data_IF_760110034811
#
_entry.id   IF_760110034811
#
_cell.length_a   1.000
_cell.length_b   1.000
_cell.length_c   1.000
_cell.angle_alpha   90.00
_cell.angle_beta   90.00
_cell.angle_gamma   90.00
#
_symmetry.space_group_name_H-M   'P 1'
#
loop_
_entity.id
_entity.type
_entity.pdbx_description
1 polymer ?
#
# COMPACT_ATOMS: atom_id res chain seq x y z
N UNK A 1 -6.54 -31.90 -27.90
CA UNK A 1 -7.06 -31.72 -26.19
C UNK A 1 -5.77 -30.35 -25.59
N UNK A 2 -4.67 -30.83 -26.11
CA UNK A 2 -3.81 -30.11 -25.73
C UNK A 2 -3.10 -29.44 -26.77
N UNK A 3 -3.75 -29.04 -28.05
CA UNK A 3 -3.18 -27.55 -28.81
C UNK A 3 -4.34 -26.33 -28.40
N UNK A 4 -5.23 -26.52 -27.93
CA UNK A 4 -5.60 -25.01 -27.66
C UNK A 4 -4.81 -24.57 -25.98
N UNK A 5 -4.30 -24.76 -25.78
CA UNK A 5 -3.54 -24.38 -24.54
C UNK A 5 -2.64 -23.68 -24.39
N UNK A 6 -1.56 -24.52 -25.79
CA UNK A 6 -0.47 -23.73 -26.15
C UNK A 6 0.05 -22.48 -26.83
N UNK A 7 -1.83 -22.15 -27.86
CA UNK A 7 -1.70 -20.56 -27.99
C UNK A 7 -1.98 -19.78 -26.94
N UNK A 8 -2.71 -20.13 -25.73
CA UNK A 8 -3.09 -19.23 -24.84
C UNK A 8 -1.95 -18.59 -24.10
N UNK A 9 -1.21 -19.79 -24.15
CA UNK A 9 0.31 -18.84 -22.98
C UNK A 9 1.00 -18.35 -23.91
N UNK A 10 0.91 -18.52 -25.52
CA UNK A 10 1.91 -17.49 -26.39
C UNK A 10 1.04 -16.25 -26.91
N UNK A 11 0.11 -16.36 -26.14
CA UNK A 11 -0.62 -14.74 -26.07
C UNK A 11 -0.44 -13.58 -24.84
N UNK A 12 -0.48 -14.45 -23.55
CA UNK A 12 -0.19 -13.76 -22.62
C UNK A 12 1.42 -13.37 -22.73
N UNK A 13 2.28 -14.43 -23.04
CA UNK A 13 3.80 -13.68 -23.57
C UNK A 13 3.65 -12.53 -24.47
N UNK A 14 3.24 -12.72 -25.61
CA UNK A 14 3.05 -11.52 -26.65
C UNK A 14 2.71 -10.19 -26.42
N UNK A 15 1.64 -10.14 -25.17
CA UNK A 15 0.61 -9.08 -25.01
C UNK A 15 1.34 -8.11 -23.79
N UNK A 16 2.32 -8.89 -23.20
CA UNK A 16 3.12 -8.33 -22.15
C UNK A 16 4.46 -7.48 -22.80
N UNK A 17 4.34 -7.29 -24.09
CA UNK A 17 5.62 -6.48 -24.72
C UNK A 17 5.12 -4.55 -24.85
N UNK A 18 3.60 -4.43 -24.86
CA UNK A 18 3.58 -3.21 -25.72
C UNK A 18 2.65 -2.37 -24.45
N UNK A 19 3.15 -1.63 -23.12
CA UNK A 19 2.20 -0.85 -21.88
C UNK A 19 3.13 -1.16 -20.56
N UNK A 20 4.24 -0.45 -20.66
CA UNK A 20 4.83 0.36 -19.78
C UNK A 20 4.12 1.11 -19.08
N UNK A 21 2.38 1.34 -18.89
CA UNK A 21 1.98 2.41 -18.14
C UNK A 21 0.76 1.68 -17.13
N UNK A 22 0.75 2.02 -15.48
CA UNK A 22 0.14 2.04 -14.78
C UNK A 22 -0.31 0.75 -14.39
N UNK A 23 0.20 0.55 -13.35
CA UNK A 23 0.27 -0.60 -12.42
C UNK A 23 -1.09 -0.22 -11.54
N UNK A 24 -2.30 -0.71 -11.35
CA UNK A 24 -3.62 -0.87 -10.76
C UNK A 24 -3.06 -2.30 -10.01
N UNK A 25 -3.05 -2.58 -8.65
CA UNK A 25 -3.02 -3.91 -8.35
C UNK A 25 -4.39 -4.21 -8.52
N UNK A 26 -5.16 -4.34 -9.66
CA UNK A 26 -6.62 -4.66 -9.84
C UNK A 26 -6.98 -6.29 -10.12
N UNK A 27 -7.50 -6.70 -9.34
CA UNK A 27 -7.97 -8.14 -9.25
C UNK A 27 -7.88 -8.57 -10.74
N UNK A 28 -7.35 -8.28 -11.83
CA UNK A 28 -7.71 -8.76 -13.55
C UNK A 28 -6.60 -9.61 -13.60
N UNK A 29 -6.01 -10.72 -12.86
CA UNK A 29 -5.15 -11.78 -13.17
C UNK A 29 -6.33 -12.69 -13.99
N UNK A 30 -6.11 -13.33 -15.25
CA UNK A 30 -6.90 -13.77 -15.90
C UNK A 30 -7.82 -15.11 -15.11
N UNK A 31 -8.98 -14.68 -15.62
CA UNK A 31 -10.06 -16.13 -15.01
C UNK A 31 -9.71 -16.98 -15.76
N UNK A 32 -8.89 -18.02 -14.23
CA UNK A 32 -8.55 -19.54 -14.49
C UNK A 32 -7.21 -19.89 -14.40
N UNK A 33 -6.71 -18.80 -13.58
CA UNK A 33 -5.36 -19.30 -12.84
C UNK A 33 -5.40 -19.30 -11.87
N UNK A 34 -5.50 -20.86 -11.12
CA UNK A 34 -5.33 -20.16 -9.69
C UNK A 34 -3.84 -21.01 -9.53
N UNK A 35 -3.11 -19.68 -8.89
CA UNK A 35 -1.69 -20.13 -9.15
C UNK A 35 -1.10 -19.43 -7.90
N UNK A 36 0.32 -19.21 -7.33
CA UNK A 36 1.40 -18.26 -7.01
C UNK A 36 1.35 -17.04 -8.02
N UNK A 37 0.58 -15.76 -7.74
CA UNK A 37 1.63 -14.73 -8.24
C UNK A 37 2.30 -13.72 -7.32
N UNK A 38 2.65 -12.82 -8.37
CA UNK A 38 3.96 -11.92 -7.01
C UNK A 38 4.03 -10.39 -7.72
N UNK A 39 4.46 -9.67 -7.05
CA UNK A 39 3.90 -8.20 -7.35
C UNK A 39 5.11 -7.23 -6.54
N UNK A 40 6.02 -6.35 -6.58
CA UNK A 40 6.61 -5.70 -6.22
C UNK A 40 5.87 -4.58 -5.13
N UNK A 41 6.22 -4.41 -3.70
CA UNK A 41 5.51 -3.67 -2.91
C UNK A 41 6.44 -2.05 -3.75
N UNK A 42 5.75 -1.42 -3.17
CA UNK A 42 5.43 -0.29 -3.00
C UNK A 42 5.78 0.40 -2.25
N UNK A 43 6.81 1.75 -2.39
CA UNK A 43 7.37 2.83 -1.47
C UNK A 43 6.10 3.33 -1.19
N UNK A 44 5.71 3.17 0.20
CA UNK A 44 4.89 4.36 0.98
C UNK A 44 5.71 5.76 1.10
N UNK A 45 4.75 6.94 0.81
CA UNK A 45 5.56 8.19 0.68
C UNK A 45 4.41 9.12 1.58
N UNK A 46 4.59 9.13 3.03
CA UNK A 46 4.12 10.24 4.27
C UNK A 46 4.15 11.70 3.86
N UNK A 47 3.42 12.30 3.53
CA UNK A 47 3.95 13.66 3.27
C UNK A 47 2.89 14.82 4.01
N UNK A 48 3.17 15.70 4.87
CA UNK A 48 2.62 16.62 5.63
C UNK A 48 3.72 17.28 6.87
N UNK A 49 2.69 17.66 7.40
CA UNK A 49 3.13 18.79 8.19
C UNK A 49 3.75 17.90 9.60
N UNK A 50 3.64 18.78 11.14
CA UNK A 50 3.79 18.30 12.34
C UNK A 50 2.87 16.84 12.42
N UNK A 51 1.63 16.50 12.46
CA UNK A 51 0.79 15.63 12.23
C UNK A 51 1.58 14.42 11.44
N UNK A 52 2.00 14.58 10.39
CA UNK A 52 2.65 13.75 9.49
C UNK A 52 3.58 13.20 10.08
N UNK A 53 4.99 14.43 10.95
CA UNK A 53 6.06 13.73 11.25
C UNK A 53 5.69 13.26 12.99
N UNK A 54 4.70 13.32 13.50
CA UNK A 54 4.41 12.46 14.73
C UNK A 54 4.45 13.47 15.81
N UNK A 55 4.72 14.75 15.49
CA UNK A 55 4.61 15.80 16.92
C UNK A 55 3.79 15.38 18.11
N UNK A 56 4.12 15.13 19.48
CA UNK A 56 3.10 14.52 20.53
C UNK A 56 3.24 13.32 20.54
N UNK A 57 4.01 12.57 19.57
CA UNK A 57 3.60 11.18 19.49
C UNK A 57 4.78 10.04 20.60
N UNK A 58 5.91 10.99 20.53
CA UNK A 58 6.81 10.28 21.62
C UNK A 58 7.38 9.26 20.94
N UNK A 59 7.86 9.25 19.89
CA UNK A 59 8.60 8.53 18.78
C UNK A 59 7.47 7.34 18.28
N UNK A 60 6.44 7.65 18.87
CA UNK A 60 5.41 6.92 18.06
C UNK A 60 4.35 7.95 16.49
N UNK A 61 4.55 7.52 15.38
CA UNK A 61 4.22 8.36 14.53
C UNK A 61 3.08 7.65 13.28
N UNK A 62 2.33 7.75 12.85
CA UNK A 62 1.18 7.20 12.08
C UNK A 62 2.07 6.29 10.98
N UNK A 63 3.28 7.09 10.39
CA UNK A 63 3.96 6.37 9.33
C UNK A 63 4.47 4.87 9.46
N UNK A 64 5.19 5.21 11.00
CA UNK A 64 5.90 4.25 11.37
C UNK A 64 5.19 2.91 11.85
N UNK A 65 3.95 3.34 12.56
CA UNK A 65 3.13 2.20 12.75
C UNK A 65 2.34 1.36 11.67
N UNK A 66 2.17 2.52 10.35
CA UNK A 66 1.91 1.87 9.49
C UNK A 66 2.80 1.09 8.59
N UNK A 67 4.01 0.87 8.76
CA UNK A 67 5.55 0.60 8.03
C UNK A 67 5.28 -1.01 9.00
N UNK A 68 4.61 -1.28 10.16
CA UNK A 68 4.88 -2.19 10.91
C UNK A 68 3.11 -3.14 10.74
N UNK A 69 2.96 -2.41 10.50
CA UNK A 69 1.24 -2.89 10.15
C UNK A 69 1.42 -3.64 8.89
N UNK A 70 1.68 -2.91 7.56
CA UNK A 70 1.56 -3.95 6.07
C UNK A 70 3.05 -4.22 5.71
N UNK A 71 4.28 -4.15 6.33
CA UNK A 71 5.36 -4.17 6.16
C UNK A 71 6.08 -3.63 4.95
N UNK A 72 5.16 -2.70 4.67
CA UNK A 72 5.95 -1.73 3.35
C UNK A 72 7.00 -1.01 3.50
N UNK A 73 7.69 -0.25 2.97
CA UNK A 73 9.15 0.56 3.47
C UNK A 73 7.92 1.71 2.87
N UNK A 74 8.14 2.34 4.10
CA UNK A 74 7.42 4.04 4.29
C UNK A 74 8.60 4.75 4.63
N UNK A 75 8.39 6.01 3.64
CA UNK A 75 9.18 7.01 4.12
C UNK A 75 7.98 7.84 5.43
N UNK A 76 8.68 8.70 6.12
CA UNK A 76 7.78 9.60 6.91
C UNK A 76 8.75 10.75 5.91
N UNK A 77 8.22 12.26 5.29
CA UNK A 77 8.14 13.30 4.88
C UNK A 77 7.38 14.24 5.59
N UNK A 78 7.08 14.18 7.20
CA UNK A 78 6.52 15.58 7.81
C UNK A 78 7.40 16.22 8.33
N UNK A 79 7.12 17.96 7.95
CA UNK A 79 7.80 18.15 8.52
C UNK A 79 7.20 19.74 9.28
N UNK A 80 7.03 19.54 10.57
CA UNK A 80 6.75 20.41 11.91
C UNK A 80 6.34 21.41 11.33
N UNK A 81 5.11 22.43 11.21
CA UNK A 81 5.10 24.18 10.92
C UNK A 81 4.73 24.69 9.51
N UNK A 82 4.97 23.26 8.28
CA UNK A 82 5.20 23.31 7.16
C UNK A 82 3.79 23.82 6.68
N UNK A 83 3.39 24.65 5.22
CA UNK A 83 2.36 25.03 4.95
C UNK A 83 2.01 24.61 3.81
N UNK A 84 0.91 23.84 3.60
CA UNK A 84 0.38 23.28 2.36
C UNK A 84 1.11 23.59 1.35
N UNK A 85 1.51 24.59 0.87
CA UNK A 85 2.27 25.25 -0.55
C UNK A 85 3.20 24.90 -0.24
N UNK A 86 4.22 24.96 0.96
CA UNK A 86 5.54 24.15 1.16
C UNK A 86 5.95 22.86 0.95
N UNK A 87 4.22 21.67 2.04
CA UNK A 87 4.81 20.45 1.38
C UNK A 87 4.80 20.05 -0.08
N UNK A 88 3.85 20.89 -0.98
CA UNK A 88 3.67 20.53 -2.46
C UNK A 88 5.35 21.37 -3.03
N UNK A 89 6.00 22.25 -2.70
CA UNK A 89 6.35 22.14 -3.49
C UNK A 89 7.81 21.27 -3.15
N UNK A 90 8.18 20.71 -2.05
CA UNK A 90 8.69 19.85 -1.60
C UNK A 90 8.34 18.53 -2.27
N UNK A 91 7.74 18.25 -2.47
CA UNK A 91 7.31 17.09 -3.14
C UNK A 91 7.01 16.80 -4.73
N UNK A 92 7.26 18.31 -5.22
CA UNK A 92 7.78 18.34 -6.73
C UNK A 92 9.11 18.50 -6.83
N UNK A 93 9.76 19.01 -5.94
CA UNK A 93 11.36 18.42 -5.70
C UNK A 93 11.64 17.38 -5.35
N UNK A 94 10.91 16.59 -5.16
CA UNK A 94 11.47 14.80 -4.69
C UNK A 94 10.79 14.06 -6.01
N UNK A 95 10.25 14.52 -6.85
CA UNK A 95 9.53 14.35 -8.59
C UNK A 95 9.24 13.50 -8.50
N UNK A 96 9.07 12.34 -9.18
CA UNK A 96 7.93 11.40 -10.08
C UNK A 96 7.66 10.16 -9.05
N UNK A 97 6.55 9.97 -8.50
CA UNK A 97 6.00 8.75 -7.56
C UNK A 97 5.30 7.85 -7.72
N UNK A 98 5.11 7.81 -9.58
CA UNK A 98 4.30 7.08 -10.58
C UNK A 98 4.43 5.68 -10.10
N UNK A 99 4.93 4.98 -8.86
CA UNK A 99 5.43 3.82 -8.82
C UNK A 99 5.09 3.81 -7.27
N UNK A 100 4.92 4.47 -7.04
CA UNK A 100 4.46 4.76 -5.05
C UNK A 100 3.35 4.44 -4.93
N UNK A 101 3.24 5.18 -3.27
CA UNK A 101 1.69 4.92 -2.76
C UNK A 101 1.84 6.20 -1.91
N UNK A 102 1.69 7.63 -2.36
CA UNK A 102 1.46 8.46 -1.75
C UNK A 102 0.02 8.50 -0.50
N UNK A 103 0.64 9.02 0.57
CA UNK A 103 0.01 9.40 1.73
C UNK A 103 0.04 11.01 2.19
N UNK A 104 -1.28 11.40 2.06
CA UNK A 104 -0.85 13.06 2.51
C UNK A 104 -1.84 13.58 3.46
N UNK A 105 -1.65 14.51 4.52
CA UNK A 105 -1.89 15.07 5.58
C UNK A 105 -1.36 16.66 5.52
N UNK A 106 -2.33 17.32 5.03
CA UNK A 106 -1.96 18.83 4.67
C UNK A 106 -3.21 19.91 5.07
N UNK A 107 -2.79 21.36 5.77
CA UNK A 107 -3.87 22.08 6.10
C UNK A 107 -3.71 22.76 7.10
N UNK A 108 -3.25 22.04 8.44
CA UNK A 108 -3.33 22.72 9.24
C UNK A 108 -2.85 24.00 9.49
N UNK A 109 -1.76 24.12 8.69
CA UNK A 109 -0.63 25.74 9.00
C UNK A 109 -0.94 26.39 7.85
N UNK A 110 -2.04 26.16 7.57
CA UNK A 110 -2.58 27.48 6.25
C UNK A 110 -1.89 27.17 5.13
N UNK A 111 -2.35 28.71 4.66
CA UNK A 111 -1.61 29.43 3.34
C UNK A 111 -2.51 28.77 2.12
N UNK A 112 -4.08 28.53 2.81
CA UNK A 112 -4.93 28.17 1.30
C UNK A 112 -5.62 29.02 1.59
N UNK A 113 -6.38 29.60 0.63
CA UNK A 113 -7.40 30.59 0.56
C UNK A 113 -9.22 30.21 1.13
N UNK A 114 -9.33 28.99 0.41
CA UNK A 114 -10.95 28.60 0.58
C UNK A 114 -10.65 26.96 0.04
N UNK A 115 -11.50 26.43 0.48
CA UNK A 115 -11.45 24.77 0.34
C UNK A 115 -11.27 24.33 -0.88
N UNK A 116 -11.77 25.28 -2.24
CA UNK A 116 -11.24 25.27 -3.79
C UNK A 116 -9.77 24.85 -3.95
N UNK A 117 -8.82 26.34 -2.87
CA UNK A 117 -7.87 26.56 -2.65
C UNK A 117 -7.17 25.41 -2.80
N UNK A 118 -7.28 24.66 -1.30
CA UNK A 118 -6.81 23.80 -0.76
C UNK A 118 -6.86 22.39 -1.61
N UNK A 119 -7.98 21.80 -2.21
CA UNK A 119 -8.08 20.95 -2.61
C UNK A 119 -7.42 21.10 -4.15
N UNK A 120 -7.16 22.47 -4.32
CA UNK A 120 -6.45 22.11 -6.09
C UNK A 120 -4.92 21.89 -6.08
N UNK A 121 -4.60 22.36 -4.43
CA UNK A 121 -3.25 22.07 -3.79
C UNK A 121 -2.72 20.86 -3.75
N UNK A 122 -3.79 19.69 -3.19
CA UNK A 122 -3.62 18.44 -3.30
C UNK A 122 -3.61 17.68 -4.23
N UNK A 123 -4.66 17.92 -5.75
CA UNK A 123 -4.48 17.25 -7.02
C UNK A 123 -3.08 18.01 -7.49
N UNK A 124 -2.99 19.51 -7.25
CA UNK A 124 -1.32 19.30 -8.22
C UNK A 124 0.07 18.70 -7.52
N UNK A 125 0.14 18.35 -6.40
CA UNK A 125 1.18 17.59 -5.74
C UNK A 125 0.77 15.69 -6.24
N UNK A 126 -0.31 15.84 -6.14
CA UNK A 126 -0.80 14.33 -7.15
C UNK A 126 -0.16 14.44 -8.72
N UNK A 127 -0.85 14.89 -9.23
CA UNK A 127 -0.14 15.62 -10.73
C UNK A 127 0.96 15.61 -11.05
N UNK A 128 2.14 16.45 -10.26
CA UNK A 128 2.95 16.56 -10.21
C UNK A 128 4.08 14.90 -9.93
N UNK A 129 3.66 14.46 -8.95
CA UNK A 129 4.39 13.12 -9.09
C UNK A 129 3.97 12.49 -9.78
N UNK A 130 3.00 12.67 -10.86
CA UNK A 130 2.90 11.64 -11.40
C UNK A 130 1.84 10.11 -10.49
N UNK A 131 1.14 10.57 -9.72
CA UNK A 131 0.92 9.37 -8.26
C UNK A 131 -0.62 9.16 -8.44
N UNK A 132 -1.11 8.00 -8.91
CA UNK A 132 -2.50 7.69 -9.38
C UNK A 132 -2.85 7.06 -7.45
N UNK A 133 -1.27 6.09 -7.23
CA UNK A 133 -1.94 5.34 -6.12
C UNK A 133 -1.98 6.61 -4.72
N UNK A 134 -2.50 7.09 -4.15
CA UNK A 134 -3.07 7.70 -3.12
C UNK A 134 -4.59 7.99 -2.02
N UNK A 135 -3.32 8.46 -0.70
CA UNK A 135 -4.63 8.11 0.40
C UNK A 135 -4.53 9.83 0.92
N UNK A 136 -5.94 10.52 1.00
CA UNK A 136 -5.92 11.58 2.30
C UNK A 136 -6.69 11.65 3.36
N UNK A 137 -5.82 11.92 4.26
CA UNK A 137 -6.10 11.56 5.69
C UNK A 137 -6.82 13.18 5.91
N UNK A 138 -7.66 13.52 6.32
CA UNK A 138 -8.61 14.68 7.02
C UNK A 138 -8.29 15.26 7.98
N UNK A 139 -8.57 16.25 8.78
CA UNK A 139 -7.55 16.96 9.67
C UNK A 139 -8.39 15.69 10.88
N UNK A 140 -8.16 16.39 11.99
CA UNK A 140 -8.34 15.84 13.34
C UNK A 140 -9.18 16.86 13.89
N UNK A 141 -9.73 17.05 14.60
CA UNK A 141 -10.35 18.07 15.44
C UNK A 141 -9.44 18.80 15.91
N UNK A 142 -9.89 20.39 16.10
CA UNK A 142 -8.84 21.18 17.69
C UNK A 142 -9.48 20.42 18.91
N UNK A 143 -9.42 20.58 19.64
CA UNK A 143 -9.93 19.96 20.91
C UNK A 143 -10.25 21.24 21.75
N UNK A 144 -9.73 22.54 21.28
CA UNK A 144 -10.68 23.95 21.52
C UNK A 144 -11.50 24.10 20.62
N UNK A 145 -11.73 23.66 19.33
CA UNK A 145 -12.64 23.80 18.40
C UNK A 145 -13.77 24.65 18.33
N UNK A 146 -13.46 26.11 18.41
CA UNK A 146 -14.22 27.43 18.58
C UNK A 146 -14.41 27.58 17.77
N UNK A 147 -15.53 27.37 16.67
CA UNK A 147 -16.42 27.84 16.40
C UNK A 147 -16.25 28.16 14.90
N UNK A 148 -14.53 28.05 14.34
CA UNK A 148 -14.41 29.12 13.36
C UNK A 148 -14.34 28.14 11.94
N UNK A 149 -14.78 28.47 11.05
CA UNK A 149 -14.41 27.66 9.82
C UNK A 149 -14.56 29.36 8.66
N UNK A 150 -12.83 29.37 8.04
CA UNK A 150 -12.28 30.05 7.98
C UNK A 150 -12.02 31.71 8.16
N UNK A 151 -12.71 31.97 9.80
CA UNK A 151 -12.38 33.29 9.90
C UNK A 151 -13.71 33.10 10.53
N UNK A 152 -14.93 32.55 9.94
CA UNK A 152 -16.13 32.85 10.43
C UNK A 152 -16.74 32.18 11.76
N UNK A 153 -17.74 32.82 12.66
CA UNK A 153 -17.85 32.02 13.96
C UNK A 153 -19.28 31.44 14.24
N UNK A 154 -19.64 31.17 15.13
CA UNK A 154 -21.14 30.57 15.60
C UNK A 154 -20.94 28.91 15.02
N UNK A 155 -20.10 28.45 14.76
CA UNK A 155 -20.52 26.85 14.49
C UNK A 155 -20.14 26.01 15.82
N UNK A 156 -20.91 25.49 15.89
CA UNK A 156 -20.75 24.30 17.03
C UNK A 156 -19.20 23.16 16.99
N UNK A 157 -18.84 22.89 18.11
CA UNK A 157 -17.21 21.98 18.23
C UNK A 157 -17.82 20.72 16.97
N UNK A 158 -16.62 20.90 15.90
CA UNK A 158 -16.73 19.43 15.25
C UNK A 158 -17.29 20.18 14.01
N UNK A 159 -17.59 20.68 13.69
CA UNK A 159 -18.85 20.95 12.79
C UNK A 159 -17.96 21.76 11.22
N UNK A 160 -16.58 22.58 12.05
CA UNK A 160 -15.50 23.20 10.60
C UNK A 160 -15.11 21.58 10.31
N UNK A 161 -14.75 20.49 10.56
CA UNK A 161 -14.15 19.11 10.74
C UNK A 161 -14.65 18.48 9.44
N UNK A 162 -15.85 18.29 10.18
CA UNK A 162 -17.52 17.35 9.37
C UNK A 162 -17.28 18.40 8.09
N UNK A 163 -17.54 19.65 7.92
CA UNK A 163 -17.57 20.31 6.40
C UNK A 163 -16.24 19.66 5.76
N UNK A 164 -15.02 19.89 6.47
CA UNK A 164 -13.76 19.83 5.97
C UNK A 164 -13.57 18.40 5.20
N UNK A 165 -13.89 17.60 6.17
CA UNK A 165 -13.89 15.92 5.50
C UNK A 165 -14.90 15.74 4.19
N UNK A 166 -16.22 16.41 4.15
CA UNK A 166 -17.08 16.03 3.40
C UNK A 166 -16.17 16.64 2.11
N UNK A 167 -15.76 18.34 2.22
CA UNK A 167 -15.15 18.73 1.20
C UNK A 167 -13.76 18.02 0.33
N UNK A 168 -13.57 17.06 0.69
CA UNK A 168 -12.55 16.19 0.63
C UNK A 168 -13.10 15.21 -0.16
N UNK A 169 -14.29 14.55 0.70
CA UNK A 169 -14.74 13.21 -0.20
C UNK A 169 -15.44 13.22 -1.29
N UNK A 170 -15.84 14.74 -1.54
CA UNK A 170 -16.56 15.31 -2.42
C UNK A 170 -15.85 15.55 -3.96
N UNK A 171 -14.32 15.59 -3.39
CA UNK A 171 -13.42 15.76 -4.78
C UNK A 171 -12.45 14.37 -4.53
N UNK A 172 -12.30 14.09 -3.96
CA UNK A 172 -11.56 12.74 -3.76
C UNK A 172 -11.90 11.56 -3.56
N UNK A 173 -13.26 11.38 -2.88
CA UNK A 173 -13.94 10.10 -3.23
C UNK A 173 -13.58 9.25 -2.03
N UNK A 174 -13.38 7.62 -2.32
CA UNK A 174 -12.80 6.70 -1.60
C UNK A 174 -11.36 7.10 -1.25
N UNK A 175 -10.99 7.57 -1.68
CA UNK A 175 -8.97 7.88 -1.41
C UNK A 175 -9.11 8.30 -0.08
N UNK A 176 -10.48 9.10 0.29
CA UNK A 176 -10.43 9.33 1.74
C UNK A 176 -10.34 9.04 3.24
N UNK A 177 -9.97 9.43 4.09
CA UNK A 177 -9.71 8.86 5.36
C UNK A 177 -10.34 9.78 6.13
N UNK A 178 -11.52 9.40 6.59
CA UNK A 178 -12.26 10.73 7.70
C UNK A 178 -11.21 10.29 9.02
N UNK A 179 -10.31 10.81 9.05
CA UNK A 179 -9.29 10.59 10.47
C UNK A 179 -10.06 11.03 11.90
N UNK A 180 -11.01 12.09 11.79
CA UNK A 180 -10.99 12.33 12.99
C UNK A 180 -12.46 11.24 13.24
N UNK A 181 -13.27 11.15 12.42
CA UNK A 181 -14.61 10.43 12.63
C UNK A 181 -13.94 8.80 13.28
N UNK A 182 -12.70 8.35 12.53
CA UNK A 182 -12.58 7.05 12.21
C UNK A 182 -11.35 6.93 14.02
N UNK A 183 -10.89 7.70 14.33
CA UNK A 183 -10.63 8.19 16.04
C UNK A 183 -11.61 8.16 16.82
N UNK A 184 -12.58 8.81 17.00
CA UNK A 184 -14.18 8.67 17.48
C UNK A 184 -14.84 7.55 17.69
N UNK A 185 -14.71 6.50 16.94
CA UNK A 185 -15.34 5.43 16.76
C UNK A 185 -14.47 4.46 17.07
N UNK A 186 -13.12 4.50 16.77
CA UNK A 186 -12.28 3.09 16.88
C UNK A 186 -10.97 3.09 18.11
N UNK A 187 -10.81 4.86 17.98
CA UNK A 187 -9.47 4.71 18.23
C UNK A 187 -8.91 4.51 19.91
N UNK A 188 -10.11 4.12 21.08
CA UNK A 188 -9.81 3.92 22.38
C UNK A 188 -9.86 2.26 22.19
N UNK A 189 -10.63 1.79 21.17
CA UNK A 189 -10.67 0.37 21.41
C UNK A 189 -9.16 -0.38 20.80
N UNK A 190 -8.82 0.43 19.62
CA UNK A 190 -7.45 -0.21 19.52
C UNK A 190 -6.35 -0.01 20.28
N UNK A 191 -6.50 0.95 21.19
CA UNK A 191 -5.89 1.13 21.79
C UNK A 191 -6.02 0.45 23.85
N UNK A 192 -7.07 -0.30 23.31
CA UNK A 192 -7.72 -1.23 24.55
C UNK A 192 -7.48 0.30 25.94
N UNK A 193 -8.61 0.98 25.42
CA UNK A 193 -8.28 2.05 25.98
C UNK A 193 -10.23 1.99 26.70
N UNK A 194 -10.11 2.23 27.97
CA UNK A 194 -11.27 1.94 28.52
C UNK A 194 -12.15 3.41 28.57
N UNK A 195 -13.19 3.76 27.92
CA UNK A 195 -14.07 5.10 27.71
C UNK A 195 -14.43 5.71 28.46
N UNK A 196 -14.54 6.70 29.33
CA UNK A 196 -15.03 8.01 29.46
C UNK A 196 -16.16 8.33 29.80
N UNK A 197 -17.07 8.87 30.52
CA UNK A 197 -18.15 9.57 30.59
C UNK A 197 -17.83 11.12 29.84
N UNK A 198 -16.56 11.39 30.01
CA UNK A 198 -15.83 12.82 29.08
C UNK A 198 -15.55 12.36 27.27
N UNK A 199 -15.28 11.08 27.28
CA UNK A 199 -14.80 10.68 26.08
C UNK A 199 -16.10 10.66 25.24
N UNK A 200 -17.56 10.12 25.93
CA UNK A 200 -19.06 10.05 25.08
C UNK A 200 -19.50 11.87 24.90
N UNK A 201 -19.28 12.31 26.02
CA UNK A 201 -19.48 13.79 25.73
C UNK A 201 -19.17 14.27 24.47
N UNK A 202 -17.94 14.29 24.25
CA UNK A 202 -17.04 14.16 23.33
C UNK A 202 -17.26 13.59 21.91
N UNK A 203 -17.49 12.59 21.86
CA UNK A 203 -17.85 11.91 20.47
C UNK A 203 -19.04 12.63 20.05
N UNK A 204 -20.39 12.92 21.28
CA UNK A 204 -21.33 13.16 20.74
C UNK A 204 -21.17 14.91 19.97
N UNK A 205 -20.11 15.55 20.75
CA UNK A 205 -19.80 16.47 20.08
C UNK A 205 -19.38 16.40 18.52
N UNK A 206 -18.82 15.30 18.17
CA UNK A 206 -17.68 15.32 16.83
C UNK A 206 -16.28 15.09 17.33
N UNK A 207 -16.00 15.13 18.33
CA UNK A 207 -14.49 15.52 19.46
C UNK A 207 -13.74 14.33 19.53
N UNK A 208 -12.59 14.38 19.47
CA UNK A 208 -11.86 13.02 19.10
C UNK A 208 -11.39 12.86 21.01
N UNK A 209 -11.50 12.11 21.89
CA UNK A 209 -11.27 11.59 23.03
C UNK A 209 -9.72 12.14 23.33
N UNK A 210 -9.39 12.76 24.27
CA UNK A 210 -8.47 13.65 24.79
C UNK A 210 -7.45 12.53 25.40
N UNK A 211 -7.32 11.27 25.81
CA UNK A 211 -6.65 9.90 25.89
C UNK A 211 -5.95 9.88 24.61
N UNK A 212 -6.51 10.53 23.27
CA UNK A 212 -5.88 9.97 22.03
C UNK A 212 -5.23 11.40 21.86
N UNK A 213 -4.81 12.32 22.74
CA UNK A 213 -4.09 13.84 22.41
C UNK A 213 -3.04 14.08 23.30
N UNK A 214 -1.97 14.49 23.00
CA UNK A 214 -0.85 15.32 23.70
C UNK A 214 -1.62 16.42 24.30
N UNK A 215 -2.53 16.39 24.77
CA UNK A 215 -3.24 17.50 25.09
C UNK A 215 -3.03 18.26 26.97
N UNK A 216 -2.00 17.42 27.52
CA UNK A 216 -1.40 18.53 28.75
C UNK A 216 -0.44 19.34 28.00
N UNK A 217 0.06 19.29 27.07
CA UNK A 217 1.86 19.51 26.54
C UNK A 217 1.63 20.71 25.34
N UNK A 218 0.50 20.20 24.24
CA UNK A 218 0.26 21.08 23.66
C UNK A 218 -1.22 20.29 22.86
N UNK A 219 -2.05 21.58 22.59
CA UNK A 219 -3.92 21.56 21.66
C UNK A 219 -3.86 20.88 20.95
N UNK A 220 -3.02 20.62 19.80
CA UNK A 220 -3.14 20.52 18.37
C UNK A 220 -2.65 18.82 18.37
N UNK A 221 -1.71 18.56 18.88
CA UNK A 221 -1.48 17.06 18.12
C UNK A 221 -1.72 15.81 19.14
N UNK A 222 -1.61 14.79 18.05
CA UNK A 222 -1.65 13.26 18.92
C UNK A 222 -0.96 12.62 19.50
N UNK A 223 -1.18 12.09 20.41
CA UNK A 223 0.01 11.38 21.13
C UNK A 223 0.08 10.23 20.47
N UNK A 224 0.96 9.17 20.70
CA UNK A 224 1.47 8.13 20.87
C UNK A 224 0.49 6.60 20.06
N UNK A 225 -1.00 6.95 21.30
CA UNK A 225 -2.19 6.28 21.24
C UNK A 225 -2.68 7.14 19.74
N UNK A 226 -3.40 8.08 19.66
CA UNK A 226 -3.94 8.89 18.49
C UNK A 226 -2.96 8.27 17.28
N UNK A 227 -1.87 8.61 17.04
CA UNK A 227 -1.33 8.24 15.55
C UNK A 227 -1.10 6.57 15.73
N UNK A 228 -1.23 6.07 16.48
CA UNK A 228 -1.64 4.18 16.38
C UNK A 228 -3.08 4.23 15.48
N UNK A 229 -3.82 5.05 16.20
CA UNK A 229 -5.45 4.84 15.90
C UNK A 229 -5.51 5.18 14.23
N UNK A 230 -4.87 6.24 13.70
CA UNK A 230 -4.34 7.35 12.74
C UNK A 230 -3.77 6.22 11.89
N UNK A 231 -2.76 5.19 12.02
CA UNK A 231 -1.87 4.08 11.37
C UNK A 231 -3.10 3.20 10.91
N UNK A 232 -3.92 2.74 12.11
CA UNK A 232 -5.17 1.57 11.41
C UNK A 232 -5.77 2.37 10.71
N UNK A 233 -6.31 3.45 10.70
CA UNK A 233 -7.70 3.98 9.73
C UNK A 233 -7.06 4.01 7.99
N UNK A 234 -5.47 4.54 8.43
CA UNK A 234 -4.62 4.64 6.49
C UNK A 234 -4.94 2.81 6.09
N UNK A 235 -4.33 2.44 7.43
CA UNK A 235 -4.23 0.74 6.97
C UNK A 235 -5.10 -0.21 6.62
N UNK A 236 -6.35 0.33 7.13
CA UNK A 236 -7.88 -0.32 6.85
C UNK A 236 -7.99 -0.10 5.09
N UNK A 237 -8.10 1.49 5.05
CA UNK A 237 -7.85 2.58 3.43
C UNK A 237 -7.46 1.67 2.63
N UNK A 238 -5.76 1.37 3.23
CA UNK A 238 -5.20 0.83 1.94
C UNK A 238 -5.70 -0.63 1.57
N UNK A 239 -6.40 -1.34 2.36
CA UNK A 239 -6.77 -2.47 2.47
C UNK A 239 -8.42 -2.46 1.43
N UNK A 240 -8.76 -1.39 1.53
CA UNK A 240 -10.04 -1.29 0.86
C UNK A 240 -10.29 -0.73 -0.49
N UNK A 241 -9.03 -0.24 -0.98
CA UNK A 241 -8.29 0.34 -2.30
C UNK A 241 -7.62 -0.34 -2.72
N UNK A 242 -7.12 -1.81 -2.17
CA UNK A 242 -6.32 -2.78 -2.77
C UNK A 242 -4.50 -2.28 -2.90
N UNK A 243 -4.35 -1.52 -1.65
CA UNK A 243 -2.65 -1.48 -1.73
C UNK A 243 -1.91 -2.12 -1.27
N UNK A 244 -2.51 -3.11 -0.09
CA UNK A 244 -2.00 -4.21 0.24
C UNK A 244 -2.86 -5.29 1.23
N UNK A 245 -2.25 -6.03 1.77
CA UNK A 245 -3.48 -7.26 2.29
C UNK A 245 -3.55 -7.13 3.54
N UNK A 246 -4.82 -7.53 4.27
CA UNK A 246 -5.12 -7.52 5.90
C UNK A 246 -3.79 -8.63 6.79
N UNK A 247 -3.28 -9.14 6.31
CA UNK A 247 -2.23 -10.08 6.63
C UNK A 247 -0.97 -9.84 6.16
N UNK A 248 -0.42 -8.88 6.47
CA UNK A 248 1.07 -8.06 6.21
C UNK A 248 1.62 -9.26 6.88
N UNK A 249 2.75 -9.75 5.49
CA UNK A 249 3.81 -10.68 5.16
C UNK A 249 4.90 -9.82 6.00
N UNK A 250 6.31 -10.81 5.93
CA UNK A 250 7.30 -10.15 6.23
C UNK A 250 8.07 -9.66 4.57
N UNK A 251 8.62 -8.84 4.76
CA UNK A 251 9.04 -7.91 4.04
C UNK A 251 10.19 -8.59 3.53
N UNK A 252 10.53 -9.25 2.21
CA UNK A 252 11.75 -9.86 1.62
C UNK A 252 12.42 -8.73 1.54
N UNK A 253 13.68 -9.17 1.20
CA UNK A 253 14.92 -7.71 1.09
C UNK A 253 15.00 -7.19 -0.02
N UNK A 254 14.57 -7.57 -1.13
CA UNK A 254 14.26 -7.22 -2.71
C UNK A 254 12.99 -6.95 -2.95
N UNK A 255 11.85 -6.71 -1.78
CA UNK A 255 10.50 -5.90 -2.28
C UNK A 255 9.71 -7.31 -2.95
N UNK A 256 10.13 -8.03 -3.16
CA UNK A 256 9.00 -8.90 -4.22
C UNK A 256 8.56 -9.54 -2.53
N UNK A 257 6.82 -9.92 -3.46
CA UNK A 257 5.68 -10.90 -2.22
C UNK A 257 5.14 -11.99 -2.94
N UNK A 258 5.68 -13.04 -3.10
CA UNK A 258 4.15 -13.84 -3.51
C UNK A 258 3.35 -14.04 -2.78
N UNK A 259 1.97 -14.15 -3.34
CA UNK A 259 0.54 -14.18 -3.09
C UNK A 259 -0.36 -15.39 -3.83
N UNK A 260 -0.98 -16.25 -2.57
CA UNK A 260 -1.50 -17.03 -2.85
C UNK A 260 -3.34 -16.79 -2.27
N UNK A 261 -4.31 -16.42 -3.06
CA UNK A 261 -5.99 -16.37 -2.87
C UNK A 261 -6.04 -15.09 -1.42
N UNK A 262 -4.47 -14.06 -2.27
CA UNK A 262 -4.62 -13.14 -1.45
C UNK A 262 -3.88 -12.66 0.05
N UNK A 263 -3.36 -14.22 0.57
CA UNK A 263 -2.38 -14.21 1.61
C UNK A 263 -0.82 -14.44 1.29
N UNK A 264 -0.36 -13.90 1.92
CA UNK A 264 1.16 -13.46 1.60
C UNK A 264 1.59 -14.89 1.61
N UNK A 265 2.64 -15.67 1.14
CA UNK A 265 3.74 -16.67 1.33
C UNK A 265 4.99 -16.02 1.27
N UNK A 266 5.39 -15.87 2.84
CA UNK A 266 6.20 -15.62 2.88
C UNK A 266 7.82 -16.10 2.74
N UNK A 267 7.41 -17.60 2.86
CA UNK A 267 8.71 -18.50 2.79
C UNK A 267 8.72 -19.38 1.76
N UNK A 268 7.84 -19.05 0.69
CA UNK A 268 7.77 -19.73 -0.69
C UNK A 268 8.59 -19.69 -1.38
N UNK A 269 8.65 -21.17 -2.13
CA UNK A 269 10.00 -21.66 -2.60
C UNK A 269 9.23 -22.60 -3.87
N UNK A 270 9.60 -21.61 -5.33
CA UNK A 270 8.68 -22.20 -6.75
C UNK A 270 8.71 -21.11 -7.32
N UNK A 271 7.65 -21.37 -9.05
CA UNK A 271 7.57 -20.51 -9.36
C UNK A 271 6.14 -19.61 -9.13
N UNK A 272 6.61 -18.11 -9.74
CA UNK A 272 4.86 -17.50 -9.18
C UNK A 272 5.07 -16.80 -10.69
N UNK A 273 3.79 -16.05 -11.16
CA UNK A 273 3.60 -15.35 -11.93
C UNK A 273 3.19 -13.86 -12.03
N UNK A 274 4.09 -13.14 -12.79
CA UNK A 274 3.41 -11.63 -13.19
C UNK A 274 3.24 -11.00 -14.41
N UNK A 275 3.22 -9.92 -14.81
CA UNK A 275 3.16 -9.09 -16.24
C UNK A 275 3.75 -9.49 -17.25
N UNK A 276 5.24 -10.02 -16.23
CA UNK A 276 6.48 -9.83 -17.06
C UNK A 276 6.40 -11.89 -17.54
N UNK A 277 5.95 -12.46 -16.69
CA UNK A 277 6.31 -13.81 -16.92
C UNK A 277 6.11 -14.27 -16.01
N UNK A 278 7.03 -15.80 -15.54
CA UNK A 278 7.41 -16.73 -14.72
C UNK A 278 8.49 -16.90 -13.87
N UNK A 279 8.51 -16.16 -12.82
CA UNK A 279 9.96 -16.68 -12.29
C UNK A 279 10.06 -17.26 -10.90
N UNK A 280 11.22 -17.43 -10.80
CA UNK A 280 11.56 -18.48 -9.34
C UNK A 280 11.63 -17.93 -8.35
N UNK A 281 11.26 -18.10 -6.74
CA UNK A 281 11.48 -17.81 -5.76
C UNK A 281 12.04 -18.94 -4.99
N UNK A 282 12.92 -18.34 -4.06
CA UNK A 282 13.53 -19.51 -3.07
C UNK A 282 13.58 -18.79 -1.17
N UNK A 283 12.59 -19.42 -1.04
CA UNK A 283 12.41 -18.84 0.14
C UNK A 283 11.78 -17.61 0.43
N UNK A 284 11.09 -17.25 -0.10
CA UNK A 284 10.35 -16.06 -0.36
C UNK A 284 10.76 -14.91 -1.38
N UNK A 285 12.21 -15.24 -1.62
CA UNK A 285 12.64 -14.52 -2.03
C UNK A 285 13.39 -14.51 -4.04
N UNK A 286 12.79 -13.43 -4.69
CA UNK A 286 12.79 -13.42 -5.66
C UNK A 286 14.44 -14.32 -6.24
N UNK A 287 14.70 -15.52 -6.57
CA UNK A 287 15.96 -15.58 -7.12
C UNK A 287 16.41 -15.62 -8.51
N UNK A 288 16.86 -14.58 -8.96
CA UNK A 288 17.55 -14.29 -10.27
C UNK A 288 18.70 -14.79 -10.38
N UNK A 289 19.46 -15.36 -9.56
CA UNK A 289 20.62 -16.35 -10.47
C UNK A 289 20.24 -17.27 -10.84
N UNK A 290 18.75 -18.25 -10.31
CA UNK A 290 18.23 -19.75 -10.14
C UNK A 290 18.47 -20.03 -11.72
N UNK A 291 19.31 -20.85 -12.05
CA UNK A 291 19.47 -21.73 -13.62
C UNK A 291 18.93 -23.33 -13.07
N UNK A 292 17.58 -24.08 -13.73
CA UNK A 292 17.53 -25.13 -13.31
C UNK A 292 16.09 -25.68 -13.56
N UNK A 293 15.20 -26.40 -13.06
CA UNK A 293 13.89 -26.73 -12.96
C UNK A 293 13.14 -26.72 -11.78
N UNK A 294 11.27 -26.12 -12.49
CA UNK A 294 10.86 -25.91 -11.32
C UNK A 294 9.38 -26.71 -11.77
N UNK A 295 8.72 -26.92 -10.96
CA UNK A 295 7.05 -27.09 -10.86
C UNK A 295 5.82 -26.72 -11.16
N UNK A 296 4.80 -26.76 -11.47
CA UNK A 296 3.13 -26.37 -11.20
C UNK A 296 2.67 -27.46 -11.73
N UNK A 297 1.04 -27.14 -11.71
CA UNK A 297 0.29 -27.80 -12.12
C UNK A 297 0.54 -28.48 -13.71
N UNK A 298 0.87 -27.47 -14.27
CA UNK A 298 1.32 -27.77 -15.84
C UNK A 298 2.25 -28.87 -16.18
N UNK A 299 3.11 -29.14 -15.22
CA UNK A 299 4.42 -29.65 -15.17
C UNK A 299 5.76 -28.91 -15.29
N UNK A 300 6.78 -29.82 -15.60
CA UNK A 300 8.08 -29.57 -15.20
C UNK A 300 8.41 -28.00 -16.64
N UNK A 301 9.10 -27.13 -15.88
CA UNK A 301 9.95 -25.92 -16.68
C UNK A 301 11.50 -25.10 -16.65
N UNK A 302 11.79 -25.19 -17.64
CA UNK A 302 13.21 -24.41 -16.88
C UNK A 302 13.57 -23.15 -17.07
N UNK A 303 14.07 -22.81 -16.45
CA UNK A 303 14.40 -21.20 -15.55
C UNK A 303 15.60 -21.34 -16.02
N UNK A 304 15.58 -19.71 -16.37
CA UNK A 304 17.83 -19.39 -16.65
C UNK A 304 17.34 -17.81 -16.14
N UNK A 305 18.28 -18.00 -14.82
CA UNK A 305 18.60 -16.61 -13.83
C UNK A 305 17.23 -16.15 -13.67
N UNK A 306 16.45 -17.17 -13.22
CA UNK A 306 15.33 -16.76 -12.42
C UNK A 306 14.00 -16.75 -13.41
N UNK A 307 13.86 -16.65 -14.41
CA UNK A 307 13.02 -16.41 -15.49
C UNK A 307 12.85 -17.58 -15.95
N UNK A 308 11.66 -17.96 -16.29
CA UNK A 308 11.49 -19.47 -17.51
C UNK A 308 11.63 -18.81 -18.75
N UNK A 309 12.22 -20.07 -19.84
CA UNK A 309 13.04 -20.01 -20.14
C UNK A 309 12.53 -20.76 -21.21
N UNK A 310 11.46 -20.40 -21.94
CA UNK A 310 10.45 -21.08 -22.95
C UNK A 310 11.31 -21.61 -23.83
N UNK A 311 12.57 -20.84 -24.62
CA UNK A 311 13.35 -21.45 -25.98
C UNK A 311 14.39 -22.19 -25.50
N UNK A 312 14.24 -22.82 -24.07
CA UNK A 312 15.47 -23.49 -23.70
C UNK A 312 15.55 -25.21 -24.48
N UNK A 313 16.46 -25.39 -24.98
CA UNK A 313 16.25 -26.98 -25.80
C UNK A 313 17.71 -27.32 -25.10
N UNK A 314 17.66 -28.90 -24.28
CA UNK A 314 18.64 -29.68 -24.02
C UNK A 314 18.25 -30.36 -22.70
N UNK A 315 19.02 -30.88 -22.49
CA UNK A 315 19.22 -31.84 -20.81
C UNK A 315 19.17 -30.91 -19.95
N UNK A 316 18.04 -31.10 -18.92
CA UNK A 316 18.48 -30.57 -17.47
C UNK A 316 18.23 -32.18 -16.64
N UNK A 317 18.59 -31.59 -14.87
CA UNK A 317 18.22 -32.38 -14.47
C UNK A 317 17.42 -31.98 -12.93
N UNK A 318 16.59 -33.13 -11.97
CA UNK A 318 15.79 -33.05 -11.21
C UNK A 318 16.24 -33.98 -10.23
N UNK A 319 15.92 -34.25 -8.88
CA UNK A 319 15.98 -35.44 -8.03
C UNK A 319 15.26 -36.14 -8.91
N UNK A 320 14.44 -36.20 -9.94
CA UNK A 320 13.86 -37.57 -10.60
C UNK A 320 14.47 -37.82 -11.62
N UNK A 321 15.31 -37.28 -12.44
CA UNK A 321 16.04 -37.58 -12.98
C UNK A 321 16.20 -36.62 -14.12
N UNK A 322 16.87 -37.69 -15.28
CA UNK A 322 17.36 -36.01 -16.58
C UNK A 322 15.98 -35.96 -17.39
N UNK A 323 15.55 -34.91 -18.05
CA UNK A 323 14.78 -34.21 -18.93
C UNK A 323 15.04 -33.60 -20.13
N UNK A 324 14.59 -34.18 -21.24
CA UNK A 324 14.77 -33.38 -22.12
C UNK A 324 14.01 -32.43 -22.45
N UNK A 325 14.05 -31.07 -22.77
CA UNK A 325 13.65 -29.78 -23.39
C UNK A 325 13.32 -29.63 -24.80
N UNK A 326 12.47 -29.53 -25.57
CA UNK A 326 12.02 -28.96 -27.29
C UNK A 326 11.26 -27.63 -27.03
N UNK A 327 12.04 -27.14 -27.58
CA UNK A 327 11.04 -25.81 -28.45
C UNK A 327 9.65 -25.66 -27.64
N UNK A 328 9.18 -25.36 -26.95
CA UNK A 328 8.12 -24.87 -26.52
C UNK A 328 7.67 -25.82 -25.40
N UNK A 329 8.37 -26.93 -25.26
CA UNK A 329 7.48 -27.93 -24.79
C UNK A 329 7.79 -28.63 -23.41
N UNK A 330 7.09 -29.06 -23.15
CA UNK A 330 6.92 -30.20 -22.00
C UNK A 330 8.26 -30.74 -22.45
N UNK A 331 8.11 -31.23 -21.42
CA UNK A 331 9.44 -31.72 -20.79
C UNK A 331 8.89 -32.65 -21.48
N UNK A 332 9.75 -33.60 -21.75
CA UNK A 332 9.73 -35.47 -21.84
C UNK A 332 10.47 -35.95 -21.04
N UNK A 333 10.35 -36.79 -20.13
CA UNK A 333 11.18 -37.60 -19.30
C UNK A 333 11.99 -39.15 -20.33
N UNK A 334 13.03 -38.70 -20.11
CA UNK A 334 13.85 -39.31 -20.80
C UNK A 334 14.57 -40.47 -20.59
N UNK A 335 14.57 -40.77 -19.31
CA UNK A 335 15.39 -41.57 -18.77
C UNK A 335 15.21 -41.78 -16.89
N UNK A 336 14.50 -42.44 -16.51
CA UNK A 336 14.06 -43.06 -14.96
C UNK A 336 15.44 -44.14 -15.21
N UNK A 337 16.40 -43.73 -14.16
CA UNK A 337 17.71 -44.74 -13.99
C UNK A 337 16.93 -46.03 -13.17
N UNK A 338 16.88 -46.81 -13.90
CA UNK A 338 16.18 -48.50 -12.93
C UNK A 338 17.63 -48.98 -12.47
N UNK A 339 17.49 -48.28 -11.06
CA UNK A 339 18.17 -49.20 -10.71
C UNK A 339 17.21 -50.69 -10.13
N UNK A 340 18.19 -51.76 -10.24
CA UNK A 340 17.93 -53.24 -10.54
C UNK A 340 18.06 -53.20 -8.74
#
# INVERSE_FOLDING_TARGET
MFQKNKIMILIVALLGAVGAFFYRPQQTYAAGFSGMTFYHRFLINCWGDSMTAGQGGNGVTYPRVLKELTGFPVNNFGVSGETTYEIVDRSAEYGDQSGDIMIIEMGDNGTWRNMDDLIKQYQNMLDEADCSNYIIISSTDDPNDTDQIWGESGYEPGMRDAWYEAALKDAFGEHVVTARKYLIENGLSINGLDETDEDRERAEKGLISLQLRNYWIDNTHLNGYGYRAQAHAVYEKGIELGYWFANGGDVTSDGWIVVEDDVIQADYTGMALNEYGWWYFNDGVLDESYTGMAVNEYGWWYFNNGLLDLDYTGMAVNEYGWWYFXXXXXXYELYRNGSE
#
